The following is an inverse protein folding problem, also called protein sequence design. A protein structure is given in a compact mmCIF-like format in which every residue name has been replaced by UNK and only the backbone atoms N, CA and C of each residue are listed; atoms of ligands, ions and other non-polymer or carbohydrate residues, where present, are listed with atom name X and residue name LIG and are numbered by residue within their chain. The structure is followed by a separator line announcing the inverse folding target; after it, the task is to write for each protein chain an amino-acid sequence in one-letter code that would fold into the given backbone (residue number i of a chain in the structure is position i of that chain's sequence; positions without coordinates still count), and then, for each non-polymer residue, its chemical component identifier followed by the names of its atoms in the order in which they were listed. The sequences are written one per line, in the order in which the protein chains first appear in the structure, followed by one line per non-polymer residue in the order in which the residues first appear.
data_IF_993297513314
#
_entry.id   IF_993297513314
#
_cell.length_a   1.000
_cell.length_b   1.000
_cell.length_c   1.000
_cell.angle_alpha   90.00
_cell.angle_beta   90.00
_cell.angle_gamma   90.00
#
_symmetry.space_group_name_H-M   'P 1'
#
loop_
_entity.id
_entity.type
_entity.pdbx_description
1 polymer ?
#
# COMPACT_ATOMS: atom_id res chain seq x y z
N UNK A 1 -7.92 8.90 -0.99
CA UNK A 1 -7.01 8.74 -0.17
C UNK A 1 -6.06 9.26 -0.25
N UNK A 2 -5.47 10.15 0.74
CA UNK A 2 -4.00 10.72 0.70
C UNK A 2 -3.42 10.14 1.99
N UNK A 3 -2.62 9.84 2.08
CA UNK A 3 -1.94 9.51 3.95
C UNK A 3 -1.20 10.68 4.00
N UNK A 4 -0.82 10.88 5.59
CA UNK A 4 -0.29 11.94 5.69
C UNK A 4 0.33 11.81 7.01
N UNK A 5 1.26 12.10 7.25
CA UNK A 5 1.90 11.87 9.02
C UNK A 5 1.52 13.54 9.90
N UNK A 6 1.82 13.36 11.27
CA UNK A 6 1.16 14.65 11.76
C UNK A 6 2.69 16.06 12.03
N UNK A 7 3.99 15.54 11.39
CA UNK A 7 5.34 16.24 10.62
C UNK A 7 5.09 16.60 9.23
N UNK A 8 4.29 16.53 8.75
CA UNK A 8 4.03 16.90 7.07
C UNK A 8 3.32 17.94 7.12
N UNK A 9 3.12 19.27 6.36
CA UNK A 9 3.10 20.09 5.90
C UNK A 9 2.71 20.39 4.36
N UNK A 10 1.35 20.90 4.30
CA UNK A 10 1.60 20.97 3.13
C UNK A 10 1.81 22.47 2.18
N UNK A 11 2.82 21.63 1.06
CA UNK A 11 3.38 23.42 0.12
C UNK A 11 2.38 23.35 -0.96
N UNK A 12 1.19 23.28 -0.91
CA UNK A 12 0.55 23.23 -2.19
C UNK A 12 -0.84 23.74 -1.66
N UNK A 13 -1.56 24.99 -2.00
CA UNK A 13 -3.07 25.07 -1.51
C UNK A 13 -3.75 23.62 -2.03
N UNK A 14 -5.35 23.70 -1.36
CA UNK A 14 -6.05 22.62 -1.72
C UNK A 14 -6.70 22.99 -3.10
N UNK A 15 -6.69 23.97 -3.61
CA UNK A 15 -6.76 24.40 -4.98
C UNK A 15 -6.49 23.59 -5.94
N UNK A 16 -4.70 23.99 -6.31
CA UNK A 16 -3.32 23.22 -6.60
C UNK A 16 -3.31 21.63 -6.45
N UNK A 17 -3.88 21.15 -5.19
CA UNK A 17 -4.01 19.70 -5.30
C UNK A 17 -5.03 18.98 -5.89
N UNK A 18 -6.01 19.57 -5.70
CA UNK A 18 -7.38 19.14 -6.72
C UNK A 18 -7.14 18.99 -8.07
N UNK A 19 -6.82 20.66 -8.65
CA UNK A 19 -6.00 20.02 -9.77
C UNK A 19 -5.12 19.26 -10.16
N UNK A 20 -4.13 19.29 -9.44
CA UNK A 20 -3.29 18.00 -9.79
C UNK A 20 -3.88 16.87 -9.74
N UNK A 21 -5.05 16.60 -8.69
CA UNK A 21 -5.28 15.19 -8.74
C UNK A 21 -6.65 14.95 -10.36
N UNK A 22 -7.12 15.82 -10.36
CA UNK A 22 -7.98 15.81 -11.11
C UNK A 22 -6.97 15.91 -12.97
N UNK A 23 -6.12 16.04 -12.93
CA UNK A 23 -4.98 16.16 -14.07
C UNK A 23 -4.60 14.18 -14.41
N UNK A 24 -4.75 13.39 -13.19
CA UNK A 24 -4.18 12.13 -12.82
C UNK A 24 -4.92 11.12 -13.89
N UNK A 25 -6.52 12.05 -13.91
CA UNK A 25 -7.52 10.75 -14.26
C UNK A 25 -8.08 9.89 -14.08
N UNK A 26 -7.84 9.89 -12.58
CA UNK A 26 -8.56 8.21 -11.77
C UNK A 26 -7.24 7.44 -11.68
N UNK A 27 -6.16 7.81 -12.02
CA UNK A 27 -4.94 7.05 -11.53
C UNK A 27 -4.37 7.12 -10.37
N UNK A 28 -4.01 5.68 -9.63
CA UNK A 28 -3.53 6.14 -8.27
C UNK A 28 -1.79 6.35 -8.46
N UNK A 29 -1.54 7.60 -7.69
CA UNK A 29 0.01 7.75 -7.58
C UNK A 29 0.70 6.72 -6.08
N UNK A 30 1.51 6.08 -6.99
CA UNK A 30 2.39 4.90 -5.72
C UNK A 30 3.93 5.41 -6.60
N UNK A 31 4.62 5.35 -5.32
CA UNK A 31 6.40 5.40 -5.88
C UNK A 31 6.88 3.91 -5.76
N UNK A 32 7.50 3.83 -6.75
CA UNK A 32 8.26 2.14 -7.21
C UNK A 32 9.35 2.15 -7.11
N UNK A 33 10.06 1.22 -6.50
CA UNK A 33 11.84 1.02 -6.72
C UNK A 33 11.93 -0.48 -7.26
N UNK A 34 12.39 -0.76 -8.21
CA UNK A 34 12.25 -2.21 -8.89
C UNK A 34 14.10 -3.02 -8.44
N UNK A 35 13.92 -1.88 -8.13
CA UNK A 35 16.33 -2.03 -7.71
C UNK A 35 16.35 -3.56 -7.08
N UNK A 36 17.10 -4.33 -7.54
CA UNK A 36 17.46 -6.11 -6.63
C UNK A 36 17.69 -5.99 -5.72
N UNK A 37 18.53 -5.12 -5.10
CA UNK A 37 18.73 -4.99 -3.79
C UNK A 37 17.93 -5.46 -2.91
N UNK A 38 16.44 -5.03 -2.57
CA UNK A 38 15.73 -5.46 -1.85
C UNK A 38 15.20 -6.70 -2.08
N UNK A 39 15.39 -7.89 -2.72
CA UNK A 39 15.37 -8.63 -3.17
C UNK A 39 15.16 -9.71 -1.89
N UNK A 40 16.10 -9.56 -0.55
CA UNK A 40 16.05 -9.83 0.61
C UNK A 40 15.09 -9.80 1.53
N UNK A 41 14.23 -8.32 1.07
CA UNK A 41 13.09 -8.22 2.45
C UNK A 41 11.99 -8.80 1.76
N UNK A 42 11.83 -9.70 0.63
CA UNK A 42 10.38 -10.12 0.03
C UNK A 42 10.26 -11.19 0.90
N UNK A 43 8.55 -11.32 1.20
CA UNK A 43 8.41 -12.37 2.08
C UNK A 43 8.71 -13.76 1.50
N UNK A 44 8.90 -14.98 2.29
CA UNK A 44 8.75 -16.11 1.85
C UNK A 44 7.53 -17.21 1.66
N UNK A 45 6.70 -16.45 1.85
CA UNK A 45 5.29 -17.66 2.07
C UNK A 45 4.86 -17.62 0.42
N UNK A 46 4.24 -18.95 0.08
CA UNK A 46 3.65 -18.73 -1.06
C UNK A 46 2.21 -18.09 -0.97
N UNK A 47 2.36 -17.26 -2.41
CA UNK A 47 1.06 -16.95 -2.88
C UNK A 47 -0.11 -17.90 -3.72
N UNK A 48 -1.13 -17.89 -3.95
CA UNK A 48 -1.87 -18.67 -4.62
C UNK A 48 -1.72 -17.92 -6.11
N UNK A 49 -1.44 -16.77 -6.45
CA UNK A 49 -1.15 -16.15 -7.83
C UNK A 49 0.28 -15.13 -8.12
N UNK A 50 0.86 -15.68 -8.80
CA UNK A 50 2.02 -14.90 -9.55
C UNK A 50 1.83 -13.14 -9.46
N UNK A 51 2.86 -12.61 -8.16
CA UNK A 51 3.22 -11.39 -8.04
C UNK A 51 3.90 -10.92 -7.84
N UNK A 52 4.76 -10.04 -8.80
CA UNK A 52 6.00 -9.05 -8.64
C UNK A 52 6.05 -8.35 -7.61
N UNK A 53 6.73 -8.23 -6.45
CA UNK A 53 7.29 -7.80 -5.03
C UNK A 53 7.77 -6.46 -5.26
N UNK A 54 7.69 -5.05 -5.45
CA UNK A 54 8.43 -3.96 -5.85
C UNK A 54 8.54 -3.28 -4.26
N UNK A 55 9.49 -2.16 -4.00
CA UNK A 55 9.68 -1.66 -2.82
C UNK A 55 8.93 -0.32 -3.23
N UNK A 56 7.95 -0.11 -2.28
CA UNK A 56 7.55 1.80 -2.39
C UNK A 56 7.81 2.63 -1.58
N UNK A 57 7.17 3.80 -1.45
CA UNK A 57 7.13 4.72 -0.29
C UNK A 57 6.09 4.39 0.45
N UNK A 58 6.05 4.63 1.71
CA UNK A 58 4.73 4.42 2.51
C UNK A 58 3.65 5.73 1.96
N UNK A 59 4.21 7.31 1.34
CA UNK A 59 3.17 7.69 0.93
C UNK A 59 2.52 7.10 -0.24
N UNK A 60 1.21 7.53 -0.22
CA UNK A 60 0.28 7.42 -1.67
C UNK A 60 -0.71 7.54 -1.85
N UNK A 61 -1.07 8.44 -3.17
CA UNK A 61 -2.18 8.85 -3.33
C UNK A 61 -3.66 7.58 -3.77
N UNK A 62 -4.28 7.12 -3.24
CA UNK A 62 -5.11 5.85 -3.74
C UNK A 62 -6.59 7.19 -4.32
N UNK A 63 -7.04 6.31 -5.31
CA UNK A 63 -8.85 6.57 -5.78
C UNK A 63 -9.44 5.87 -4.41
N UNK A 64 -10.60 6.17 -4.46
CA UNK A 64 -11.77 4.98 -3.68
C UNK A 64 -11.90 3.50 -3.81
N UNK A 65 -11.95 3.61 -5.09
CA UNK A 65 -12.33 1.86 -5.93
C UNK A 65 -10.76 1.22 -5.01
N UNK A 66 -9.59 1.85 -5.49
CA UNK A 66 -8.15 1.01 -4.93
C UNK A 66 -8.45 0.49 -3.44
N UNK A 67 -8.67 1.50 -2.89
CA UNK A 67 -8.70 1.30 -1.09
C UNK A 67 -10.10 0.25 -1.20
N UNK A 68 -11.26 -0.01 -1.81
CA UNK A 68 -11.95 -0.89 -1.86
C UNK A 68 -11.91 -2.00 -1.83
N UNK A 69 -11.01 -2.01 -3.11
CA UNK A 69 -10.00 -3.18 -3.22
C UNK A 69 -8.99 -4.14 -2.43
N UNK A 70 -8.45 -3.03 -2.00
CA UNK A 70 -7.41 -3.60 -0.74
C UNK A 70 -8.26 -4.29 0.68
N UNK A 71 -8.94 -3.65 0.91
CA UNK A 71 -10.11 -4.21 1.92
C UNK A 71 -11.04 -5.01 1.85
N UNK A 72 -11.56 -5.18 0.81
CA UNK A 72 -12.61 -6.27 0.23
C UNK A 72 -11.99 -7.46 -0.07
N UNK A 73 -11.19 -7.63 -1.16
CA UNK A 73 -10.83 -8.79 -1.84
C UNK A 73 -9.91 -9.35 -1.23
N UNK A 74 -9.88 -10.70 -1.68
CA UNK A 74 -9.29 -12.02 -1.30
C UNK A 74 -7.94 -12.06 -1.56
N UNK A 75 -7.18 -11.79 -2.36
CA UNK A 75 -5.93 -11.40 -3.03
C UNK A 75 -5.00 -10.59 -1.59
N UNK A 76 -6.02 -9.28 -1.72
CA UNK A 76 -5.31 -8.17 -1.14
C UNK A 76 -5.28 -8.50 0.29
N UNK A 77 -6.27 -9.17 0.74
CA UNK A 77 -5.53 -10.23 1.96
C UNK A 77 -4.94 -11.30 2.26
N UNK A 78 -4.90 -11.90 1.40
CA UNK A 78 -3.59 -12.95 1.26
C UNK A 78 -1.92 -12.56 1.22
N UNK A 79 -2.04 -11.18 0.61
CA UNK A 79 -1.04 -10.15 0.47
C UNK A 79 -0.53 -9.64 2.01
N UNK A 80 -1.36 -9.19 2.88
CA UNK A 80 -1.58 -8.60 3.78
C UNK A 80 -1.11 -9.79 5.02
N UNK A 81 -1.47 -10.57 4.74
CA UNK A 81 -1.44 -12.07 5.61
C UNK A 81 0.30 -12.74 5.26
N UNK A 82 0.76 -12.40 4.03
CA UNK A 82 2.17 -12.59 3.51
C UNK A 82 3.06 -11.71 4.64
N UNK A 83 2.54 -10.49 4.48
CA UNK A 83 3.39 -9.20 5.13
C UNK A 83 3.71 -9.36 6.56
N UNK A 84 2.31 -9.49 7.08
CA UNK A 84 2.30 -9.72 8.71
C UNK A 84 3.26 -10.13 9.65
N UNK A 85 4.59 -10.17 10.45
CA UNK A 85 5.37 -10.86 11.10
C UNK A 85 4.62 -11.93 11.76
N UNK A 86 5.18 -13.25 12.18
CA UNK A 86 4.52 -14.44 13.04
C UNK A 86 4.42 -14.13 13.69
N UNK A 87 5.27 -12.90 14.86
CA UNK A 87 4.72 -12.44 15.96
C UNK A 87 3.59 -11.92 16.63
N UNK A 88 2.84 -11.46 15.33
CA UNK A 88 1.14 -10.85 15.43
C UNK A 88 -0.04 -11.68 15.03
N UNK A 89 0.43 -12.46 14.33
CA UNK A 89 -0.45 -13.83 14.27
C UNK A 89 -0.63 -14.10 15.46
N UNK A 90 0.19 -14.47 16.31
CA UNK A 90 -0.33 -15.97 17.72
C UNK A 90 -0.90 -14.36 18.74
N UNK A 91 -1.20 -13.53 18.80
CA UNK A 91 -1.56 -12.69 19.45
C UNK A 91 -3.21 -12.51 18.66
N UNK A 92 -3.39 -12.53 17.92
CA UNK A 92 -5.12 -12.89 17.17
C UNK A 92 -5.58 -13.87 17.13
N UNK A 93 -4.72 -15.09 17.61
CA UNK A 93 -5.35 -16.59 17.80
C UNK A 93 -6.00 -16.93 18.96
N UNK A 94 -5.33 -16.30 19.98
CA UNK A 94 -5.24 -16.60 21.64
C UNK A 94 -6.79 -15.63 22.20
N UNK A 95 -7.15 -14.69 21.56
CA UNK A 95 -8.26 -13.81 21.11
C UNK A 95 -9.98 -14.46 21.14
N UNK A 96 -9.83 -15.47 20.64
CA UNK A 96 -10.71 -16.55 20.49
C UNK A 96 -11.19 -17.95 21.30
#
# INVERSE_FOLDING_TARGET
MLNGSGQEFPLLTNWELVKALKAINGSNIVESDYSPRFKSRIPKKPLSFKLKWVKGSIYTALRKEMVQFALTNNYAKEILAALRPKSKQKLCQVQN
#
